data_IF_468420964371
#
_entry.id   IF_468420964371
#
_cell.length_a   1.000
_cell.length_b   1.000
_cell.length_c   1.000
_cell.angle_alpha   90.00
_cell.angle_beta   90.00
_cell.angle_gamma   90.00
#
_symmetry.space_group_name_H-M   'P 1'
#
loop_
_entity.id
_entity.type
_entity.pdbx_description
1 polymer ?
#
# COMPACT_ATOMS: atom_id res chain seq x y z
N UNK A 1 17.52 17.79 -41.64
CA UNK A 1 15.97 17.04 -41.87
C UNK A 1 15.66 16.17 -40.75
N UNK A 2 15.80 16.46 -39.24
CA UNK A 2 15.58 15.86 -38.23
C UNK A 2 14.99 16.07 -36.93
N UNK A 3 14.62 17.57 -37.24
CA UNK A 3 13.89 18.59 -35.85
C UNK A 3 12.13 18.44 -35.88
N UNK A 4 11.39 17.57 -36.66
CA UNK A 4 10.27 17.58 -36.75
C UNK A 4 8.71 16.76 -36.06
N UNK A 5 9.94 15.09 -35.90
CA UNK A 5 9.26 14.17 -35.67
C UNK A 5 9.01 14.11 -33.79
N UNK A 6 9.88 14.63 -33.31
CA UNK A 6 9.83 14.74 -31.66
C UNK A 6 8.69 15.69 -31.31
N UNK A 7 8.49 16.96 -31.67
CA UNK A 7 7.12 17.58 -31.21
C UNK A 7 5.68 16.75 -31.03
N UNK A 8 5.70 16.00 -31.96
CA UNK A 8 4.28 15.49 -31.38
C UNK A 8 4.31 14.60 -30.62
N UNK A 9 5.22 13.70 -30.08
CA UNK A 9 5.61 12.82 -29.50
C UNK A 9 5.63 13.32 -27.56
N UNK A 10 6.33 14.20 -27.47
CA UNK A 10 6.44 14.90 -25.94
C UNK A 10 5.47 15.57 -26.10
N UNK A 11 5.04 16.06 -26.62
CA UNK A 11 3.21 16.92 -26.35
C UNK A 11 2.63 15.65 -25.75
N UNK A 12 2.32 14.25 -26.57
CA UNK A 12 1.65 13.36 -25.97
C UNK A 12 1.81 12.93 -24.86
N UNK A 13 3.27 13.02 -24.31
CA UNK A 13 3.86 12.37 -23.03
C UNK A 13 3.21 13.31 -22.07
N UNK A 14 3.71 14.94 -22.31
CA UNK A 14 2.73 15.81 -21.31
C UNK A 14 1.27 15.43 -21.08
N UNK A 15 0.15 15.33 -22.01
CA UNK A 15 -0.94 15.01 -22.07
C UNK A 15 -1.16 13.70 -21.04
N UNK A 16 -0.32 12.45 -21.20
CA UNK A 16 -0.02 11.41 -20.51
C UNK A 16 -0.29 11.92 -19.04
N UNK A 17 0.60 12.57 -18.70
CA UNK A 17 1.39 13.01 -17.29
C UNK A 17 0.21 13.71 -16.97
N UNK A 18 -0.66 14.85 -17.27
CA UNK A 18 -1.31 15.87 -17.00
C UNK A 18 -2.55 15.07 -16.34
N UNK A 19 -3.00 14.20 -17.25
CA UNK A 19 -4.34 13.14 -16.80
C UNK A 19 -3.93 12.02 -15.84
N UNK A 20 -2.83 11.73 -15.76
CA UNK A 20 -2.61 10.61 -14.17
C UNK A 20 -2.26 11.85 -13.23
N UNK A 21 -1.68 12.67 -13.11
CA UNK A 21 -1.31 13.49 -12.11
C UNK A 21 -2.65 14.17 -11.56
N UNK A 22 -3.66 14.32 -12.70
CA UNK A 22 -5.09 15.29 -12.28
C UNK A 22 -5.72 13.87 -11.59
N UNK A 23 -5.73 12.41 -12.23
CA UNK A 23 -6.41 11.41 -11.94
C UNK A 23 -6.18 11.03 -10.44
N UNK A 24 -4.74 11.24 -10.29
CA UNK A 24 -3.99 10.83 -8.95
C UNK A 24 -4.48 11.94 -7.70
N UNK A 25 -4.52 13.10 -8.02
CA UNK A 25 -5.02 14.25 -6.74
C UNK A 25 -6.42 13.85 -6.36
N UNK A 26 -7.49 13.73 -7.38
CA UNK A 26 -8.84 13.41 -7.24
C UNK A 26 -8.88 11.80 -5.89
N UNK A 27 -8.28 10.96 -6.67
CA UNK A 27 -7.42 9.77 -5.56
C UNK A 27 -7.48 10.09 -4.45
N UNK A 28 -6.39 11.44 -4.43
CA UNK A 28 -5.89 11.56 -2.96
C UNK A 28 -6.80 12.63 -2.10
N UNK A 29 -7.13 12.99 -2.79
CA UNK A 29 -8.70 14.08 -2.44
C UNK A 29 -9.85 13.41 -1.87
N UNK A 30 -10.43 12.16 -2.37
CA UNK A 30 -11.27 11.28 -2.37
C UNK A 30 -10.67 10.18 -0.71
N UNK A 31 -9.34 9.89 -1.06
CA UNK A 31 -8.91 9.11 0.16
C UNK A 31 -8.51 10.05 1.34
N UNK A 32 -8.16 11.04 1.22
CA UNK A 32 -7.97 11.79 2.59
C UNK A 32 -8.88 12.80 3.06
N UNK A 33 -9.73 13.53 2.20
CA UNK A 33 -10.67 14.32 2.78
C UNK A 33 -12.37 13.78 3.06
N UNK A 34 -12.41 12.91 1.39
CA UNK A 34 -13.66 12.49 1.55
C UNK A 34 -14.00 10.77 2.46
N UNK A 35 -12.83 10.32 2.83
CA UNK A 35 -12.95 8.88 3.52
C UNK A 35 -12.30 9.91 5.03
N UNK A 36 -12.34 10.94 5.37
CA UNK A 36 -12.44 11.36 6.61
C UNK A 36 -14.12 11.06 7.88
N UNK A 37 -13.35 11.85 8.84
CA UNK A 37 -15.48 11.73 9.41
C UNK A 37 -15.94 13.17 8.74
N UNK A 38 -15.72 13.79 8.03
CA UNK A 38 -16.92 14.76 6.70
C UNK A 38 -17.80 13.80 6.51
N UNK A 39 -17.26 11.91 6.22
CA UNK A 39 -18.73 11.49 5.64
C UNK A 39 -20.05 11.30 6.57
N UNK A 40 -19.74 11.54 8.35
CA UNK A 40 -20.76 11.05 9.56
C UNK A 40 -21.32 12.54 8.92
N UNK A 41 -20.72 13.77 8.89
CA UNK A 41 -21.34 14.97 9.31
C UNK A 41 -22.22 15.18 8.12
N UNK A 42 -21.77 15.34 6.64
CA UNK A 42 -22.18 15.24 5.35
C UNK A 42 -22.55 14.30 4.66
N UNK A 43 -23.32 13.31 5.07
CA UNK A 43 -23.13 12.12 4.42
C UNK A 43 -23.46 12.48 3.30
N UNK A 44 -25.00 12.91 2.62
CA UNK A 44 -25.06 13.10 1.24
C UNK A 44 -23.70 13.55 0.12
N UNK A 45 -23.31 14.85 0.60
CA UNK A 45 -22.16 15.52 -0.21
C UNK A 45 -21.17 14.27 -0.06
N UNK A 46 -20.67 13.82 0.75
CA UNK A 46 -19.60 12.70 0.79
C UNK A 46 -19.57 12.16 -0.34
N UNK A 47 -20.97 11.46 -0.06
CA UNK A 47 -21.70 9.92 -1.54
C UNK A 47 -21.39 10.43 -2.38
N UNK A 48 -21.63 12.12 -2.99
CA UNK A 48 -21.74 12.14 -4.48
C UNK A 48 -20.62 12.72 -4.73
N UNK A 49 -19.40 13.40 -3.75
CA UNK A 49 -17.80 14.05 -3.96
C UNK A 49 -17.33 12.54 -4.00
N UNK A 50 -17.74 11.06 -3.66
CA UNK A 50 -16.90 9.47 -3.71
C UNK A 50 -17.07 9.56 -5.33
N UNK A 51 -18.48 9.39 -5.47
CA UNK A 51 -19.08 9.32 -6.97
C UNK A 51 -18.62 9.75 -7.71
N UNK A 52 -18.44 11.40 -7.86
CA UNK A 52 -17.59 12.05 -8.73
C UNK A 52 -16.38 11.78 -8.69
N UNK A 53 -15.28 11.57 -8.11
CA UNK A 53 -13.94 11.77 -7.68
C UNK A 53 -13.66 10.39 -8.58
N UNK A 54 -14.44 9.22 -8.04
CA UNK A 54 -13.97 7.85 -7.89
C UNK A 54 -14.47 7.83 -9.50
N UNK A 55 -15.42 8.16 -9.90
CA UNK A 55 -15.78 8.62 -11.78
C UNK A 55 -15.07 9.37 -12.22
N UNK A 56 -14.71 10.46 -11.72
CA UNK A 56 -13.18 11.29 -12.20
C UNK A 56 -12.01 10.63 -12.58
N UNK A 57 -11.84 10.14 -11.31
CA UNK A 57 -10.43 9.46 -11.33
C UNK A 57 -10.60 7.59 -12.72
N UNK A 58 -11.86 7.46 -12.78
CA UNK A 58 -11.23 6.31 -13.59
C UNK A 58 -11.59 6.71 -14.79
N UNK A 59 -12.18 7.79 -15.26
CA UNK A 59 -11.99 8.12 -16.69
C UNK A 59 -10.97 8.27 -16.91
N UNK A 60 -10.18 9.44 -16.32
CA UNK A 60 -8.66 10.35 -16.64
C UNK A 60 -7.67 8.74 -16.74
N UNK A 61 -7.98 7.89 -15.77
CA UNK A 61 -7.07 6.74 -15.97
C UNK A 61 -6.97 5.70 -16.94
N UNK A 62 -8.16 5.99 -17.20
CA UNK A 62 -8.55 4.60 -18.34
C UNK A 62 -8.01 5.37 -19.53
N UNK A 63 -8.80 6.48 -20.08
CA UNK A 63 -7.96 7.58 -20.95
C UNK A 63 -6.73 7.48 -21.16
N UNK A 64 -5.74 7.78 -20.04
CA UNK A 64 -4.94 7.81 -20.17
C UNK A 64 -4.31 6.37 -20.29
N UNK A 65 -4.68 5.14 -19.86
CA UNK A 65 -4.26 3.80 -20.09
C UNK A 65 -4.94 3.64 -21.77
N UNK A 66 -5.46 4.00 -22.72
CA UNK A 66 -6.16 3.64 -23.66
C UNK A 66 -5.45 4.20 -24.63
N UNK A 67 -5.70 5.77 -24.85
CA UNK A 67 -4.90 6.64 -25.54
C UNK A 67 -3.65 6.95 -25.48
N UNK A 68 -3.21 7.48 -24.60
CA UNK A 68 -2.13 8.02 -23.99
C UNK A 68 -0.79 7.35 -22.88
N UNK A 69 -1.08 5.59 -23.12
CA UNK A 69 -0.08 4.85 -22.70
C UNK A 69 0.61 4.00 -23.81
N UNK A 70 1.66 4.13 -24.43
CA UNK A 70 2.40 3.44 -25.30
C UNK A 70 3.35 2.15 -24.80
N UNK A 71 2.38 1.06 -25.12
CA UNK A 71 2.57 -0.55 -24.71
C UNK A 71 3.83 -0.64 -25.67
N UNK A 72 4.60 -1.42 -25.37
CA UNK A 72 5.85 -1.88 -26.25
C UNK A 72 5.50 -3.34 -26.70
N UNK A 73 4.36 -4.21 -26.55
CA UNK A 73 4.05 -5.20 -27.26
C UNK A 73 2.62 -5.57 -26.77
N UNK A 74 1.72 -6.57 -27.87
CA UNK A 74 0.34 -7.02 -27.29
C UNK A 74 0.52 -7.56 -26.40
N UNK A 75 1.62 -8.27 -25.65
CA UNK A 75 1.34 -9.07 -24.34
C UNK A 75 1.14 -8.07 -23.78
N UNK A 76 2.00 -7.22 -23.21
CA UNK A 76 2.04 -5.75 -22.20
C UNK A 76 0.80 -5.48 -22.32
N UNK A 77 0.03 -5.03 -23.53
CA UNK A 77 -1.22 -4.98 -23.38
C UNK A 77 -2.09 -5.60 -22.79
N UNK A 78 -1.98 -7.27 -23.25
CA UNK A 78 -2.82 -8.05 -22.97
C UNK A 78 -2.93 -8.19 -21.44
N UNK A 79 -1.85 -7.84 -20.83
CA UNK A 79 -1.35 -8.07 -19.16
C UNK A 79 -1.79 -7.04 -18.64
N UNK A 80 -2.17 -5.44 -18.60
CA UNK A 80 -2.52 -4.55 -18.34
C UNK A 80 -4.32 -4.71 -18.20
N UNK A 81 -4.46 -5.40 -19.50
CA UNK A 81 -6.11 -5.44 -19.63
C UNK A 81 -6.81 -6.43 -18.56
N UNK A 82 -5.58 -7.66 -18.83
CA UNK A 82 -5.92 -8.48 -17.60
C UNK A 82 -6.01 -8.45 -16.42
N UNK A 83 -4.90 -7.57 -16.14
CA UNK A 83 -4.87 -6.96 -14.49
C UNK A 83 -6.03 -6.06 -14.48
N UNK A 84 -6.36 -5.14 -15.11
CA UNK A 84 -7.61 -4.01 -14.78
C UNK A 84 -9.09 -5.17 -14.79
N UNK A 85 -9.20 -5.70 -15.39
CA UNK A 85 -10.23 -6.75 -15.73
C UNK A 85 -10.30 -8.03 -14.75
N UNK A 86 -9.07 -8.32 -14.28
CA UNK A 86 -9.28 -9.26 -12.86
C UNK A 86 -9.36 -8.32 -11.56
N UNK A 87 -8.89 -6.66 -11.53
CA UNK A 87 -9.41 -5.88 -10.79
C UNK A 87 -10.38 -5.40 -10.17
N UNK A 88 -11.19 -4.99 -11.43
CA UNK A 88 -12.93 -4.90 -11.51
C UNK A 88 -13.12 -6.02 -11.48
N UNK A 89 -13.38 -7.33 -11.67
CA UNK A 89 -14.38 -8.42 -11.35
C UNK A 89 -13.84 -8.79 -9.83
N UNK A 90 -12.79 -8.27 -9.35
CA UNK A 90 -12.63 -8.76 -7.58
C UNK A 90 -13.40 -7.61 -6.86
N UNK A 91 -13.32 -6.10 -7.54
CA UNK A 91 -13.52 -5.17 -6.63
C UNK A 91 -15.28 -4.96 -6.98
N UNK A 92 -15.76 -5.68 -8.12
CA UNK A 92 -17.63 -6.19 -8.14
C UNK A 92 -17.56 -7.20 -7.43
N UNK A 93 -16.98 -8.16 -6.68
CA UNK A 93 -17.44 -9.42 -6.14
C UNK A 93 -17.08 -9.26 -4.75
N UNK A 94 -16.51 -8.76 -4.08
CA UNK A 94 -16.04 -8.10 -3.16
C UNK A 94 -16.05 -6.94 -2.78
N UNK A 95 -16.42 -5.82 -3.36
CA UNK A 95 -17.08 -4.76 -2.93
C UNK A 95 -15.92 -3.72 -3.01
N UNK A 96 -14.94 -3.76 -3.28
CA UNK A 96 -13.69 -3.17 -2.78
C UNK A 96 -12.98 -2.40 -3.80
N UNK A 97 -13.44 -1.44 -4.44
CA UNK A 97 -13.07 -0.50 -5.63
C UNK A 97 -11.90 -0.30 -5.44
N UNK A 98 -11.44 0.39 -4.18
CA UNK A 98 -10.07 0.34 -4.00
C UNK A 98 -8.76 -0.04 -4.52
N UNK A 99 -9.49 -2.00 -4.50
CA UNK A 99 -8.38 -2.31 -5.50
C UNK A 99 -8.07 -2.00 -6.92
N UNK A 100 -9.50 -2.20 -7.52
CA UNK A 100 -9.15 -1.50 -8.77
C UNK A 100 -8.58 -0.29 -9.51
N UNK A 101 -8.72 1.07 -8.03
CA UNK A 101 -8.37 2.30 -8.25
C UNK A 101 -6.88 1.75 -8.01
N UNK A 102 -6.21 1.24 -7.31
CA UNK A 102 -4.90 0.79 -7.02
C UNK A 102 -4.55 -0.03 -8.37
N UNK A 103 -4.81 -1.24 -8.79
CA UNK A 103 -4.64 -1.51 -9.93
C UNK A 103 -4.60 -0.60 -11.30
N UNK A 104 -5.45 0.24 -11.50
CA UNK A 104 -5.04 1.46 -12.73
C UNK A 104 -4.34 2.20 -12.75
N UNK A 105 -4.31 2.99 -11.21
CA UNK A 105 -3.89 3.96 -10.95
C UNK A 105 -1.91 3.85 -11.22
N UNK A 106 -1.96 2.22 -10.66
CA UNK A 106 -0.61 1.56 -11.66
C UNK A 106 -0.26 1.07 -13.01
N UNK A 107 -1.19 0.92 -13.47
CA UNK A 107 -1.21 0.19 -14.64
C UNK A 107 -1.21 1.44 -15.73
N UNK A 108 -1.64 2.94 -15.30
CA UNK A 108 -1.48 4.29 -15.51
C UNK A 108 -0.11 5.17 -15.82
N UNK A 109 0.54 4.23 -14.43
CA UNK A 109 1.34 5.13 -14.24
C UNK A 109 2.90 4.62 -15.25
N UNK A 110 2.63 4.14 -16.58
CA UNK A 110 3.36 3.61 -17.22
C UNK A 110 3.67 4.86 -18.34
N UNK A 111 4.86 4.91 -18.15
CA UNK A 111 5.32 5.87 -19.18
C UNK A 111 5.22 7.63 -18.60
N UNK A 112 5.23 7.81 -17.00
CA UNK A 112 5.18 9.16 -16.43
C UNK A 112 6.11 8.71 -15.34
N UNK A 113 6.46 10.04 -15.72
CA UNK A 113 7.52 10.90 -14.63
C UNK A 113 7.70 10.22 -13.16
N UNK A 114 8.18 8.95 -12.99
CA UNK A 114 7.91 9.25 -11.43
C UNK A 114 8.45 10.13 -10.27
N UNK A 115 9.44 10.78 -10.52
CA UNK A 115 9.75 11.64 -9.65
C UNK A 115 8.64 12.93 -9.73
N UNK A 116 7.90 12.86 -10.43
CA UNK A 116 7.20 14.32 -10.86
C UNK A 116 5.13 13.53 -9.77
N UNK A 117 5.38 12.36 -10.56
CA UNK A 117 4.64 11.53 -9.52
C UNK A 117 4.59 11.36 -8.09
N UNK A 118 5.39 11.46 -7.64
CA UNK A 118 5.74 11.42 -6.09
C UNK A 118 5.67 12.35 -5.46
N UNK A 119 6.13 13.86 -6.26
CA UNK A 119 5.93 15.15 -5.78
C UNK A 119 4.22 15.61 -5.72
N UNK A 120 3.66 15.04 -6.85
CA UNK A 120 1.93 15.58 -6.59
C UNK A 120 1.34 14.49 -5.33
N UNK A 121 1.86 13.60 -5.42
CA UNK A 121 2.02 12.66 -4.40
C UNK A 121 1.56 13.26 -2.91
N UNK A 122 3.11 13.67 -2.76
CA UNK A 122 3.40 13.95 -1.79
C UNK A 122 2.47 15.63 -1.01
N UNK A 123 2.53 16.50 -2.56
CA UNK A 123 1.96 17.02 -2.20
C UNK A 123 0.83 17.25 -2.05
N UNK A 124 -0.37 16.67 -3.10
CA UNK A 124 -1.48 16.43 -2.14
C UNK A 124 -2.20 15.24 -1.11
N UNK A 125 -1.50 14.47 -0.69
CA UNK A 125 -1.16 13.57 0.33
C UNK A 125 -1.17 14.33 1.36
N UNK A 126 -0.04 15.63 1.66
CA UNK A 126 0.06 16.42 2.74
C UNK A 126 -1.03 17.48 2.81
N UNK A 127 -1.37 18.13 1.33
CA UNK A 127 -2.53 18.89 1.59
C UNK A 127 -4.14 18.47 1.92
N UNK A 128 -4.29 17.76 2.11
CA UNK A 128 -5.37 16.72 2.31
C UNK A 128 -5.35 16.56 3.95
N UNK A 129 -4.38 16.30 4.36
CA UNK A 129 -3.65 16.34 6.13
C UNK A 129 -4.51 17.47 6.33
N UNK A 130 -3.48 18.10 5.98
CA UNK A 130 -3.45 19.25 6.61
C UNK A 130 -5.28 20.35 6.51
N UNK A 131 -5.78 19.46 5.06
CA UNK A 131 -7.05 20.33 5.10
C UNK A 131 -7.76 19.62 6.16
N UNK A 132 -7.84 18.29 6.52
CA UNK A 132 -8.39 17.31 7.39
C UNK A 132 -8.28 18.20 8.96
N UNK A 133 -7.44 18.88 9.05
CA UNK A 133 -6.60 19.25 10.19
C UNK A 133 -7.43 20.47 10.51
N UNK A 134 -7.40 21.63 9.16
CA UNK A 134 -7.95 22.99 9.73
C UNK A 134 -9.52 22.89 9.20
N UNK A 135 -10.12 21.47 8.93
CA UNK A 135 -11.45 21.61 9.15
C UNK A 135 -11.72 21.05 10.67
N UNK A 136 -11.22 20.41 11.22
CA UNK A 136 -11.47 20.40 12.36
C UNK A 136 -11.68 21.07 13.46
N UNK A 137 -10.55 22.38 13.21
CA UNK A 137 -10.45 22.98 14.17
C UNK A 137 -11.04 24.36 13.64
N UNK A 138 -10.93 24.86 12.67
CA UNK A 138 -12.00 25.96 11.91
C UNK A 138 -13.43 25.67 11.77
N UNK A 139 -14.51 24.03 11.63
CA UNK A 139 -15.33 24.08 11.55
C UNK A 139 -15.48 22.85 12.23
N UNK A 140 -17.35 22.43 12.74
CA UNK A 140 -17.79 21.05 13.21
C UNK A 140 -17.15 20.01 12.10
N UNK A 141 -17.04 20.23 10.86
CA UNK A 141 -17.28 19.65 9.65
C UNK A 141 -16.72 18.10 9.96
N UNK A 142 -15.15 18.13 10.48
CA UNK A 142 -14.51 16.92 10.83
C UNK A 142 -14.22 16.70 12.47
N UNK A 143 -15.14 16.27 12.79
CA UNK A 143 -15.36 15.76 14.49
C UNK A 143 -13.84 14.70 14.14
N UNK A 144 -13.09 15.13 15.61
CA UNK A 144 -12.67 13.97 16.45
C UNK A 144 -13.07 13.17 17.02
N UNK A 145 -12.87 12.26 17.16
CA UNK A 145 -13.15 10.76 17.87
C UNK A 145 -12.46 10.27 18.99
N UNK A 146 -12.47 10.14 20.34
CA UNK A 146 -11.53 9.40 21.16
C UNK A 146 -12.05 7.78 20.75
N UNK A 147 -10.86 6.94 20.25
CA UNK A 147 -11.20 5.58 19.81
C UNK A 147 -10.39 4.51 20.85
N UNK A 148 -10.96 4.53 21.86
CA UNK A 148 -9.89 3.31 22.85
C UNK A 148 -8.93 4.08 23.30
N UNK A 149 -7.71 4.58 22.88
CA UNK A 149 -6.95 4.91 23.56
C UNK A 149 -6.23 6.09 23.26
N UNK A 150 -6.71 6.79 21.90
CA UNK A 150 -6.35 7.76 21.37
C UNK A 150 -7.20 8.57 20.39
N UNK A 151 -6.98 9.55 20.01
CA UNK A 151 -7.74 10.42 18.94
C UNK A 151 -7.61 9.96 17.62
N UNK A 152 -8.36 9.76 16.33
CA UNK A 152 -8.68 9.41 15.77
C UNK A 152 -8.11 10.01 14.21
N UNK A 153 -8.06 11.65 14.81
CA UNK A 153 -7.68 12.56 14.07
C UNK A 153 -8.43 12.81 12.56
N UNK A 154 -9.82 12.67 12.84
CA UNK A 154 -10.69 13.10 12.08
C UNK A 154 -10.58 11.94 10.74
N UNK A 155 -10.32 10.32 11.23
CA UNK A 155 -10.00 9.25 9.99
C UNK A 155 -10.58 8.12 11.07
N UNK A 156 -11.75 8.33 11.67
CA UNK A 156 -12.31 7.24 12.03
C UNK A 156 -11.58 6.29 13.20
N UNK A 157 -10.59 6.09 13.47
CA UNK A 157 -9.62 5.16 13.72
C UNK A 157 -8.01 5.92 13.75
N UNK A 158 -7.26 5.52 14.79
CA UNK A 158 -5.91 6.57 14.94
C UNK A 158 -4.68 5.89 14.09
N UNK A 159 -5.39 4.08 13.74
CA UNK A 159 -4.18 3.64 12.56
C UNK A 159 -4.80 4.42 11.40
N UNK A 160 -5.96 4.96 10.49
CA UNK A 160 -6.30 5.17 9.53
C UNK A 160 -5.50 6.51 9.03
N UNK A 161 -5.49 7.47 10.44
CA UNK A 161 -4.44 8.70 10.66
C UNK A 161 -2.94 8.15 10.34
N UNK A 162 -2.01 7.30 11.02
CA UNK A 162 -1.05 6.47 10.82
C UNK A 162 -0.50 6.35 9.76
N UNK A 163 -1.38 5.42 8.63
CA UNK A 163 -1.54 4.88 7.44
C UNK A 163 -1.19 6.49 6.65
N UNK A 164 -1.80 7.16 6.67
CA UNK A 164 -1.47 8.52 5.86
C UNK A 164 -0.15 9.53 6.30
N UNK A 165 -0.09 9.25 7.51
CA UNK A 165 1.07 9.91 7.47
C UNK A 165 2.26 8.78 7.54
N UNK A 166 2.39 7.50 7.26
CA UNK A 166 3.28 6.92 6.54
C UNK A 166 3.23 6.56 5.20
N UNK A 167 2.13 7.37 4.39
CA UNK A 167 2.35 7.23 2.71
C UNK A 167 3.49 8.80 2.73
N UNK A 168 2.51 9.67 3.34
CA UNK A 168 3.79 11.31 3.04
C UNK A 168 4.96 10.66 3.28
N UNK A 169 5.43 9.87 4.51
CA UNK A 169 7.06 9.26 4.95
C UNK A 169 7.61 8.67 3.71
N UNK A 170 7.17 7.76 2.99
CA UNK A 170 7.58 6.89 2.54
C UNK A 170 7.87 7.64 0.92
N UNK A 171 6.88 8.79 0.64
CA UNK A 171 6.98 9.55 -0.51
C UNK A 171 8.13 10.36 -0.51
N UNK A 172 8.48 11.05 1.11
CA UNK A 172 9.31 11.68 1.13
C UNK A 172 10.46 11.19 1.16
N UNK A 173 10.97 10.02 1.89
CA UNK A 173 11.96 9.59 2.05
C UNK A 173 12.43 8.81 0.55
N UNK A 174 11.67 7.83 0.02
CA UNK A 174 11.92 7.41 -1.87
C UNK A 174 11.93 9.01 -2.70
N UNK A 175 11.43 9.90 -2.59
CA UNK A 175 12.44 11.06 -3.45
C UNK A 175 13.13 11.26 -3.15
N UNK A 176 13.67 11.49 -1.60
CA UNK A 176 15.04 12.27 -1.10
C UNK A 176 16.07 10.96 -1.12
N UNK A 177 15.78 9.87 -1.30
CA UNK A 177 16.84 8.34 -1.28
C UNK A 177 18.33 9.11 -1.31
N UNK A 178 18.26 9.35 -2.41
CA UNK A 178 19.97 9.42 -3.00
C UNK A 178 20.69 11.14 -2.39
N UNK A 179 19.52 11.93 -1.91
CA UNK A 179 20.03 12.86 -1.73
C UNK A 179 19.17 13.29 -0.22
N UNK A 180 19.30 12.71 0.69
CA UNK A 180 18.87 12.94 2.18
C UNK A 180 19.72 13.65 2.55
N UNK A 181 19.55 14.95 3.33
CA UNK A 181 20.54 15.90 4.17
C UNK A 181 19.93 15.28 5.72
N UNK A 182 20.62 16.42 6.63
CA UNK A 182 20.24 16.27 7.57
C UNK A 182 19.34 16.67 8.10
N UNK A 183 18.42 17.67 7.46
CA UNK A 183 16.80 18.11 7.68
C UNK A 183 16.13 16.90 7.44
N UNK A 184 16.19 16.31 5.90
CA UNK A 184 15.34 15.28 5.70
C UNK A 184 15.64 14.20 7.03
N UNK A 185 16.59 13.87 7.61
CA UNK A 185 16.65 12.94 8.61
C UNK A 185 16.28 13.28 9.67
N UNK A 186 16.35 14.57 10.18
CA UNK A 186 15.57 15.03 11.39
C UNK A 186 14.21 15.06 11.28
N UNK A 187 13.66 15.72 10.11
CA UNK A 187 11.93 15.69 9.59
C UNK A 187 11.31 14.20 9.61
N UNK A 188 12.05 13.13 8.84
CA UNK A 188 11.42 12.21 9.16
C UNK A 188 11.62 11.09 10.19
N UNK A 189 12.79 11.45 11.06
CA UNK A 189 12.90 11.05 12.40
C UNK A 189 11.59 11.63 13.39
N UNK A 190 11.59 13.50 13.30
CA UNK A 190 10.15 13.59 14.00
C UNK A 190 8.96 13.50 13.69
N UNK A 191 8.76 12.84 12.28
CA UNK A 191 7.10 12.26 11.57
C UNK A 191 7.06 11.21 12.16
N UNK A 192 8.18 10.24 12.56
CA UNK A 192 7.97 8.82 12.97
C UNK A 192 7.67 8.58 14.39
N UNK A 193 8.40 9.78 15.20
CA UNK A 193 8.40 10.16 16.82
C UNK A 193 6.99 10.25 16.84
N UNK A 194 6.63 11.26 16.14
CA UNK A 194 5.27 12.16 16.40
C UNK A 194 3.98 10.81 16.31
N UNK A 195 4.40 10.02 15.11
CA UNK A 195 3.12 8.85 14.46
C UNK A 195 3.45 8.16 15.53
N UNK A 196 4.79 7.38 16.21
CA UNK A 196 4.61 6.76 17.49
C UNK A 196 3.84 7.17 18.74
N UNK A 197 4.28 8.82 19.03
CA UNK A 197 3.73 9.21 20.28
C UNK A 197 2.66 10.02 20.54
N UNK A 198 2.39 10.80 19.68
CA UNK A 198 1.13 12.20 19.18
C UNK A 198 0.05 10.70 19.28
N UNK A 199 -0.24 10.06 17.67
CA UNK A 199 -1.66 9.49 18.00
C UNK A 199 -1.22 7.64 18.35
N UNK A 200 -0.22 7.51 18.42
CA UNK A 200 0.17 6.05 18.93
C UNK A 200 0.08 5.10 18.31
N UNK A 201 -0.01 5.43 17.04
CA UNK A 201 -0.08 4.26 15.13
C UNK A 201 1.28 3.85 15.56
N UNK A 202 1.20 2.56 16.33
CA UNK A 202 2.75 1.56 16.35
C UNK A 202 3.07 1.02 14.83
N UNK A 203 1.98 0.21 14.55
CA UNK A 203 2.15 -0.04 13.32
C UNK A 203 2.98 0.85 11.96
N UNK A 204 2.33 1.82 11.95
CA UNK A 204 3.02 2.54 10.51
C UNK A 204 4.39 3.41 11.62
N UNK A 205 4.12 3.96 12.42
CA UNK A 205 5.82 4.68 13.43
C UNK A 205 6.66 3.44 13.19
N UNK A 206 6.42 1.93 13.49
CA UNK A 206 7.64 1.03 13.38
C UNK A 206 8.15 0.61 12.25
N UNK A 207 7.35 0.96 11.13
CA UNK A 207 7.27 0.95 9.87
C UNK A 207 8.21 2.04 8.98
N UNK A 208 8.03 2.99 9.84
CA UNK A 208 9.07 4.41 9.36
C UNK A 208 10.14 4.24 10.19
N UNK A 209 10.28 3.56 11.47
CA UNK A 209 11.80 3.46 12.28
C UNK A 209 12.65 2.19 11.23
N UNK A 210 11.85 1.82 10.55
CA UNK A 210 12.35 0.54 10.52
C UNK A 210 13.14 0.81 8.94
N UNK A 211 12.34 1.60 8.21
CA UNK A 211 12.82 2.22 7.08
C UNK A 211 14.21 3.60 7.09
N UNK A 212 13.88 4.39 8.25
CA UNK A 212 15.26 4.80 8.22
C UNK A 212 16.60 4.25 9.06
N UNK A 213 16.17 2.90 9.69
CA UNK A 213 17.16 2.22 10.17
C UNK A 213 17.65 1.33 8.97
N UNK A 214 17.12 0.81 7.86
CA UNK A 214 17.14 0.32 6.56
C UNK A 214 18.19 1.37 6.02
N UNK A 215 17.50 2.72 5.89
CA UNK A 215 18.35 3.83 4.83
C UNK A 215 20.25 4.28 5.41
N UNK A 216 19.73 3.89 6.85
CA UNK A 216 20.99 4.43 7.48
C UNK A 216 22.13 3.18 7.57
N UNK A 217 21.58 1.50 7.57
CA UNK A 217 22.07 0.69 7.83
C UNK A 217 22.75 0.17 6.02
N UNK A 218 21.91 1.02 4.60
CA UNK A 218 22.32 0.84 3.62
C UNK A 218 23.69 1.56 3.69
N UNK A 219 23.38 3.28 4.19
CA UNK A 219 24.64 3.69 3.78
C UNK A 219 26.12 3.22 4.94
N UNK A 220 25.75 2.58 5.87
CA UNK A 220 27.10 2.48 6.45
C UNK A 220 27.61 1.14 5.88
N UNK A 221 26.87 0.15 5.62
CA UNK A 221 27.27 -1.25 4.64
C UNK A 221 26.43 -1.65 3.62
N UNK A 222 26.70 -0.84 2.59
CA UNK A 222 26.32 -0.87 1.30
C UNK A 222 26.28 -2.03 0.79
N UNK A 223 27.79 -2.88 0.89
CA UNK A 223 27.94 -4.29 0.16
C UNK A 223 26.50 -5.19 0.65
N UNK A 224 26.47 -5.27 1.97
CA UNK A 224 25.53 -6.20 2.86
C UNK A 224 23.97 -5.98 1.82
N UNK A 225 23.65 -5.01 1.52
CA UNK A 225 22.05 -5.14 0.38
C UNK A 225 22.31 -5.10 -1.34
N UNK A 226 23.87 -5.24 -1.50
CA UNK A 226 24.32 -5.44 -2.93
C UNK A 226 24.59 -7.17 -3.21
N UNK A 227 24.63 -8.08 -1.22
CA UNK A 227 24.80 -9.43 -1.65
C UNK A 227 23.70 -10.42 -1.93
N UNK A 228 24.28 -11.74 -2.16
CA UNK A 228 23.55 -13.03 -2.84
C UNK A 228 22.15 -12.83 -1.33
N UNK A 229 23.16 -12.96 -0.23
CA UNK A 229 21.82 -13.54 0.98
C UNK A 229 20.94 -12.32 1.05
N UNK A 230 20.83 -10.91 1.45
CA UNK A 230 20.18 -10.05 1.18
C UNK A 230 19.19 -10.23 0.10
N UNK A 231 19.31 -10.33 -0.79
CA UNK A 231 18.55 -10.88 -2.33
C UNK A 231 17.63 -12.05 -1.86
N UNK A 232 17.98 -12.66 -1.55
CA UNK A 232 17.05 -13.86 -0.85
C UNK A 232 16.26 -14.23 0.12
N UNK A 233 17.16 -13.44 0.96
CA UNK A 233 15.96 -12.87 2.13
C UNK A 233 14.82 -11.75 1.49
N UNK A 234 14.92 -10.92 0.94
CA UNK A 234 14.04 -10.11 0.55
C UNK A 234 12.91 -10.96 -0.56
N UNK A 235 13.40 -11.53 -1.12
CA UNK A 235 12.82 -12.79 -1.80
C UNK A 235 11.74 -13.31 -1.11
N UNK A 236 12.31 -13.91 0.28
CA UNK A 236 11.41 -14.72 1.10
C UNK A 236 10.93 -14.31 2.01
N UNK A 237 10.78 -13.10 1.87
CA UNK A 237 10.17 -11.97 3.05
C UNK A 237 8.72 -12.16 2.27
N UNK A 238 8.38 -11.79 1.60
CA UNK A 238 6.65 -12.07 1.20
C UNK A 238 6.06 -13.17 1.75
N UNK A 239 6.86 -14.59 1.06
CA UNK A 239 6.13 -15.45 1.20
C UNK A 239 6.14 -16.26 2.76
N UNK A 240 7.16 -15.31 3.40
CA UNK A 240 7.47 -15.89 5.20
C UNK A 240 6.46 -15.47 5.70
N UNK A 241 6.23 -14.24 5.24
CA UNK A 241 5.31 -13.20 6.11
C UNK A 241 3.66 -13.78 5.78
N UNK A 242 3.65 -13.95 4.37
CA UNK A 242 1.98 -14.71 4.46
C UNK A 242 1.66 -15.85 5.18
N UNK A 243 3.16 -17.05 4.79
CA UNK A 243 2.72 -18.17 5.69
C UNK A 243 2.63 -17.96 6.87
N UNK A 244 3.60 -17.19 7.57
CA UNK A 244 3.84 -17.02 9.17
C UNK A 244 2.25 -16.39 9.66
N UNK A 245 1.58 -15.63 8.88
CA UNK A 245 -0.08 -15.13 9.43
C UNK A 245 -0.83 -16.01 9.24
N UNK A 246 -1.10 -16.63 7.85
CA UNK A 246 -1.58 -17.57 8.04
C UNK A 246 -1.90 -18.46 9.18
N UNK A 247 -0.28 -19.35 9.28
CA UNK A 247 -0.35 -19.91 10.59
C UNK A 247 -0.12 -19.69 12.36
N UNK A 248 -0.15 -18.09 12.36
CA UNK A 248 0.01 -17.80 13.68
C UNK A 248 -1.40 -17.54 13.68
N UNK A 249 -2.13 -16.97 12.78
CA UNK A 249 -3.85 -17.06 13.16
C UNK A 249 -4.30 -18.37 13.21
N UNK A 250 -3.86 -19.62 12.57
CA UNK A 250 -4.39 -20.59 12.39
C UNK A 250 -4.17 -21.61 14.12
N UNK A 251 -2.90 -21.44 14.19
CA UNK A 251 -2.44 -21.82 15.75
C UNK A 251 -2.17 -21.25 16.81
N UNK A 252 -2.71 -20.31 16.95
CA UNK A 252 -2.62 -19.56 18.30
C UNK A 252 -4.13 -19.64 18.80
N UNK A 253 -4.63 -20.01 20.02
CA UNK A 253 -5.84 -20.13 20.60
C UNK A 253 -5.26 -19.42 21.64
N UNK A 254 -6.44 -18.05 21.92
CA UNK A 254 -6.58 -17.48 22.87
C UNK A 254 -7.35 -17.35 24.48
N UNK A 255 -7.86 -18.51 24.02
CA UNK A 255 -8.44 -19.40 25.54
C UNK A 255 -7.51 -20.20 25.77
N UNK A 256 -6.59 -21.13 25.56
CA UNK A 256 -5.62 -21.66 26.06
C UNK A 256 -4.16 -21.19 25.48
N UNK A 257 -3.55 -19.84 26.28
CA UNK A 257 -2.54 -19.08 25.51
C UNK A 257 -1.12 -20.09 25.87
N UNK A 258 -1.50 -20.95 26.65
CA UNK A 258 -0.28 -21.86 27.54
C UNK A 258 0.07 -22.88 26.46
N UNK A 259 -1.12 -23.43 25.19
CA UNK A 259 -0.48 -24.22 24.57
C UNK A 259 0.25 -23.66 23.58
N UNK A 260 0.42 -23.11 23.16
CA UNK A 260 1.78 -21.79 22.71
C UNK A 260 2.48 -21.01 22.84
N UNK A 261 3.19 -21.28 23.82
CA UNK A 261 3.93 -19.98 24.62
C UNK A 261 4.40 -19.23 23.67
N UNK A 262 5.24 -19.01 22.68
CA UNK A 262 6.02 -18.34 21.71
C UNK A 262 4.68 -17.51 21.19
N UNK A 263 3.96 -18.09 20.68
CA UNK A 263 2.82 -17.51 19.82
C UNK A 263 2.13 -16.16 20.97
N UNK A 264 2.23 -16.63 22.55
CA UNK A 264 1.31 -16.24 23.36
C UNK A 264 2.29 -14.65 23.53
N UNK A 265 3.50 -15.12 23.77
CA UNK A 265 5.18 -13.69 24.14
C UNK A 265 4.73 -12.83 22.56
N UNK A 266 4.87 -13.78 21.36
CA UNK A 266 4.66 -12.93 20.11
C UNK A 266 3.50 -11.61 19.96
N UNK A 267 2.36 -12.44 20.12
CA UNK A 267 0.89 -12.09 20.36
C UNK A 267 1.26 -10.63 21.25
N UNK A 268 1.77 -10.14 22.64
CA UNK A 268 1.45 -9.73 23.68
C UNK A 268 2.73 -8.41 23.01
N UNK A 269 3.71 -9.04 21.87
CA UNK A 269 4.43 -7.60 21.84
C UNK A 269 4.07 -7.37 20.29
N UNK A 270 3.16 -7.83 19.66
CA UNK A 270 2.29 -7.46 18.27
C UNK A 270 0.62 -6.86 18.62
N UNK A 271 0.49 -6.29 20.25
CA UNK A 271 -0.72 -5.66 20.81
C UNK A 271 -1.89 -6.19 20.69
N UNK A 272 -1.94 -8.02 20.65
CA UNK A 272 -2.68 -8.93 20.73
C UNK A 272 -3.27 -9.36 18.97
N UNK A 273 -2.34 -9.02 18.20
CA UNK A 273 -2.97 -9.29 16.50
C UNK A 273 -3.34 -10.76 15.99
N UNK A 274 -2.45 -11.55 16.73
CA UNK A 274 -3.05 -12.93 16.67
C UNK A 274 -4.20 -13.41 17.13
N UNK A 275 -4.61 -13.12 18.35
CA UNK A 275 -6.53 -13.06 18.48
C UNK A 275 -6.88 -12.64 17.47
N UNK A 276 -6.76 -11.49 17.27
CA UNK A 276 -7.37 -10.82 15.68
C UNK A 276 -7.28 -11.85 14.60
N UNK A 277 -6.18 -12.17 14.44
CA UNK A 277 -6.17 -13.08 13.17
C UNK A 277 -6.58 -14.64 13.35
N UNK A 278 -7.21 -14.60 14.65
CA UNK A 278 -7.40 -16.45 15.10
C UNK A 278 -8.75 -16.09 14.45
N UNK A 279 -9.37 -15.00 15.47
CA UNK A 279 -10.57 -14.42 15.00
C UNK A 279 -11.14 -14.83 13.60
N UNK A 280 -10.49 -14.31 12.72
CA UNK A 280 -10.46 -14.38 10.97
C UNK A 280 -11.10 -15.60 10.64
N UNK A 281 -10.43 -16.90 11.16
CA UNK A 281 -10.77 -18.48 10.96
C UNK A 281 -11.20 -19.38 11.75
N UNK A 282 -12.02 -18.82 13.03
CA UNK A 282 -12.59 -19.38 13.66
C UNK A 282 -13.67 -18.73 14.60
N UNK A 283 -13.58 -17.51 14.53
CA UNK A 283 -15.16 -16.61 15.34
C UNK A 283 -15.45 -15.43 13.59
N UNK A 284 -15.12 -15.72 12.53
CA UNK A 284 -15.82 -15.17 11.71
C UNK A 284 -17.27 -15.70 11.43
N UNK A 285 -18.28 -15.20 12.23
CA UNK A 285 -19.44 -14.75 12.16
C UNK A 285 -20.39 -15.19 11.04
N UNK A 286 -20.89 -16.55 10.63
CA UNK A 286 -21.98 -15.74 9.50
C UNK A 286 -23.14 -15.97 10.23
N UNK A 287 -23.46 -14.76 10.48
CA UNK A 287 -24.69 -14.54 11.09
C UNK A 287 -25.97 -15.17 10.36
N UNK A 288 -26.22 -16.57 10.35
CA UNK A 288 -27.61 -16.89 10.30
C UNK A 288 -28.66 -16.28 11.19
N UNK A 289 -29.31 -15.48 11.05
CA UNK A 289 -30.31 -14.82 12.13
C UNK A 289 -30.69 -16.83 12.51
N UNK A 290 -30.75 -17.57 13.62
CA UNK A 290 -31.44 -18.28 13.85
C UNK A 290 -33.06 -17.83 14.21
N UNK A 291 -33.91 -18.66 14.27
CA UNK A 291 -35.56 -18.31 13.99
C UNK A 291 -36.01 -17.56 15.06
N UNK A 292 -34.74 -17.42 16.32
CA UNK A 292 -35.35 -17.05 17.78
C UNK A 292 -34.78 -15.24 17.57
N UNK A 293 -34.29 -14.91 16.69
CA UNK A 293 -33.20 -13.26 16.42
C UNK A 293 -32.01 -13.69 17.13
N UNK A 294 -31.75 -14.82 17.52
CA UNK A 294 -30.02 -14.84 18.60
C UNK A 294 -28.90 -15.16 17.18
N UNK A 295 -27.75 -14.24 17.15
CA UNK A 295 -26.73 -14.36 16.45
C UNK A 295 -26.01 -15.57 16.76
N UNK A 296 -26.40 -16.50 16.00
CA UNK A 296 -25.07 -18.31 16.48
C UNK A 296 -23.87 -17.98 15.40
N UNK A 297 -22.86 -17.93 16.41
CA UNK A 297 -21.34 -17.89 15.81
C UNK A 297 -20.99 -18.81 15.49
N UNK A 298 -21.12 -19.03 13.91
CA UNK A 298 -20.39 -20.45 13.36
C UNK A 298 -18.99 -20.44 13.30
N UNK A 299 -18.50 -21.28 13.91
CA UNK A 299 -17.15 -22.01 14.26
C UNK A 299 -16.93 -22.65 12.65
N UNK A 300 -16.60 -21.79 11.95
CA UNK A 300 -15.69 -22.19 10.65
C UNK A 300 -14.75 -23.15 10.56
N UNK A 301 -14.78 -24.18 9.93
CA UNK A 301 -13.45 -24.81 9.71
C UNK A 301 -12.27 -23.80 8.66
N UNK A 302 -11.12 -24.16 8.51
CA UNK A 302 -10.33 -23.06 7.64
C UNK A 302 -10.86 -23.20 6.00
N UNK A 303 -11.03 -24.57 5.77
CA UNK A 303 -11.49 -24.83 4.11
C UNK A 303 -12.94 -24.07 3.96
N UNK A 304 -14.04 -23.71 5.00
CA UNK A 304 -15.01 -22.54 4.31
C UNK A 304 -14.50 -21.77 4.42
N UNK A 305 -13.30 -21.31 4.90
CA UNK A 305 -12.78 -19.53 5.05
C UNK A 305 -11.90 -18.75 3.53
N UNK A 306 -11.46 -20.33 3.09
CA UNK A 306 -10.46 -19.96 1.86
C UNK A 306 -10.61 -20.10 1.14
N UNK A 307 -11.12 -19.54 0.48
CA UNK A 307 -11.89 -20.24 -1.35
C UNK A 307 -10.76 -19.71 -1.86
N UNK A 308 -11.15 -19.93 -3.39
CA UNK A 308 -10.04 -19.59 -4.70
C UNK A 308 -10.25 -17.82 -5.58
N UNK A 309 -12.12 -17.75 -5.52
CA UNK A 309 -11.89 -16.67 -5.29
C UNK A 309 -11.87 -15.14 -4.44
N UNK A 310 -12.13 -15.50 -2.75
CA UNK A 310 -12.19 -14.87 -1.92
C UNK A 310 -13.74 -14.67 -1.43
N UNK A 311 -14.36 -13.44 -1.41
CA UNK A 311 -15.80 -13.10 -0.92
C UNK A 311 -16.25 -13.64 0.23
N UNK A 312 -15.55 -13.30 1.49
CA UNK A 312 -15.82 -13.19 2.82
C UNK A 312 -17.14 -11.85 2.57
N UNK A 313 -18.26 -12.27 3.50
CA UNK A 313 -19.22 -11.26 2.86
C UNK A 313 -18.76 -10.18 4.12
N UNK A 314 -18.38 -9.02 3.86
CA UNK A 314 -18.52 -7.92 4.10
C UNK A 314 -20.30 -7.77 5.21
N UNK A 315 -21.15 -8.98 4.85
CA UNK A 315 -22.28 -7.99 5.46
C UNK A 315 -22.34 -8.04 6.73
N UNK A 316 -22.88 -7.21 7.42
CA UNK A 316 -23.46 -7.17 8.39
C UNK A 316 -22.69 -6.64 9.91
N UNK A 317 -22.91 -6.11 11.07
CA UNK A 317 -22.68 -5.50 12.28
C UNK A 317 -21.68 -6.14 12.71
N UNK A 318 -20.77 -7.07 12.18
CA UNK A 318 -19.30 -7.62 13.18
C UNK A 318 -18.14 -7.36 11.79
N UNK A 319 -17.73 -5.91 12.09
CA UNK A 319 -16.32 -5.49 11.43
C UNK A 319 -15.12 -5.98 12.41
N UNK A 320 -15.10 -7.11 12.40
CA UNK A 320 -13.50 -7.81 12.77
C UNK A 320 -12.92 -7.05 11.69
N UNK A 321 -12.45 -5.83 11.35
CA UNK A 321 -11.19 -5.55 10.53
C UNK A 321 -10.18 -6.43 10.55
N UNK A 322 -9.63 -7.05 9.25
CA UNK A 322 -8.30 -7.85 9.57
C UNK A 322 -7.05 -7.10 9.19
N UNK A 323 -6.76 -6.65 10.39
CA UNK A 323 -5.45 -5.73 10.20
C UNK A 323 -3.99 -6.74 10.18
N UNK A 324 -4.16 -7.58 8.99
CA UNK A 324 -3.19 -8.06 8.17
C UNK A 324 -3.33 -8.16 7.14
N UNK A 325 -2.59 -7.72 6.09
CA UNK A 325 -2.99 -7.84 4.58
C UNK A 325 -2.96 -9.10 3.69
N UNK A 326 -1.70 -10.05 4.48
CA UNK A 326 -1.61 -10.91 3.70
C UNK A 326 -2.96 -12.25 4.13
N UNK A 327 -3.32 -12.03 5.46
CA UNK A 327 -4.81 -12.51 5.97
C UNK A 327 -6.03 -11.98 4.85
N UNK A 328 -5.93 -11.01 5.05
CA UNK A 328 -6.95 -10.03 4.14
C UNK A 328 -7.38 -10.40 2.50
N UNK A 329 -5.67 -10.75 1.99
CA UNK A 329 -5.63 -10.93 0.65
C UNK A 329 -6.17 -12.23 0.18
N UNK A 330 -5.92 -13.33 0.84
CA UNK A 330 -6.07 -14.43 1.46
C UNK A 330 -8.02 -14.77 0.78
N UNK A 331 -8.19 -14.17 2.34
CA UNK A 331 -9.71 -14.42 2.84
C UNK A 331 -10.55 -13.73 2.01
N UNK A 332 -10.30 -11.95 1.46
CA UNK A 332 -10.94 -11.41 0.69
C UNK A 332 -10.76 -11.61 -0.65
N UNK A 333 -9.86 -11.74 -1.08
CA UNK A 333 -9.56 -11.71 -2.72
C UNK A 333 -9.31 -13.12 -2.95
N UNK A 334 -9.03 -14.29 -2.28
CA UNK A 334 -9.39 -15.41 -2.38
C UNK A 334 -7.56 -16.17 -2.34
N UNK A 335 -7.15 -17.08 -2.55
CA UNK A 335 -5.62 -17.42 -2.72
C UNK A 335 -5.33 -17.28 -4.55
N UNK A 336 -6.38 -17.16 -5.29
CA UNK A 336 -6.21 -16.78 -6.68
C UNK A 336 -4.86 -14.99 -5.98
N UNK A 337 -6.51 -14.48 -6.07
CA UNK A 337 -5.77 -13.16 -5.32
C UNK A 337 -4.58 -12.83 -4.62
N UNK A 338 -4.31 -13.46 -3.44
CA UNK A 338 -2.97 -13.28 -2.74
C UNK A 338 -1.64 -14.43 -3.76
N UNK A 339 -2.20 -15.06 -4.51
CA UNK A 339 -1.02 -15.24 -5.29
C UNK A 339 -0.27 -14.80 -6.33
N UNK A 340 -1.46 -13.48 -6.81
CA UNK A 340 -1.46 -12.79 -8.18
C UNK A 340 -0.84 -11.30 -7.62
N UNK A 341 -0.95 -11.26 -6.56
CA UNK A 341 -0.83 -9.99 -5.66
C UNK A 341 0.66 -9.97 -5.42
N UNK A 342 0.92 -11.49 -4.78
CA UNK A 342 2.03 -11.89 -4.38
C UNK A 342 3.40 -12.15 -5.04
N UNK A 343 2.59 -12.39 -6.64
CA UNK A 343 3.49 -12.98 -7.60
C UNK A 343 4.40 -11.75 -8.38
N UNK A 344 3.52 -10.63 -8.38
CA UNK A 344 3.78 -9.02 -8.68
C UNK A 344 4.95 -8.81 -7.75
N UNK A 345 4.50 -8.72 -6.07
CA UNK A 345 5.25 -8.18 -5.30
C UNK A 345 6.57 -8.93 -5.30
N UNK A 346 6.76 -10.01 -5.67
CA UNK A 346 8.63 -11.34 -5.63
C UNK A 346 8.88 -10.89 -6.92
N UNK A 347 8.24 -10.41 -8.21
CA UNK A 347 8.44 -10.49 -9.38
C UNK A 347 9.20 -8.72 -9.64
N UNK A 348 8.58 -7.74 -8.89
CA UNK A 348 9.19 -6.48 -8.30
C UNK A 348 10.01 -6.74 -7.93
N UNK A 349 10.05 -6.90 -6.67
CA UNK A 349 11.50 -7.20 -5.36
C UNK A 349 12.52 -8.14 -6.22
N UNK A 350 12.41 -9.07 -7.32
CA UNK A 350 13.67 -9.78 -8.20
C UNK A 350 13.94 -9.22 -9.08
N UNK A 351 13.19 -7.98 -9.81
CA UNK A 351 13.94 -7.03 -10.65
C UNK A 351 14.42 -5.89 -9.87
N UNK A 352 14.29 -5.24 -9.04
CA UNK A 352 14.49 -4.27 -8.29
C UNK A 352 16.05 -4.95 -7.74
N UNK A 353 16.27 -6.22 -7.09
CA UNK A 353 17.63 -6.45 -6.81
C UNK A 353 18.31 -7.09 -7.68
N UNK A 354 17.94 -7.64 -8.82
CA UNK A 354 18.58 -7.41 -10.20
C UNK A 354 19.38 -6.37 -11.18
N UNK A 355 18.62 -5.21 -10.71
CA UNK A 355 18.63 -3.78 -11.16
C UNK A 355 19.44 -3.04 -10.08
N UNK A 356 19.56 -3.64 -8.99
CA UNK A 356 20.23 -2.94 -7.52
C UNK A 356 19.83 -1.70 -7.69
N UNK A 357 18.76 -1.57 -7.47
CA UNK A 357 17.64 0.02 -6.94
C UNK A 357 17.52 -0.96 -5.67
N UNK A 358 18.51 -0.57 -5.08
CA UNK A 358 18.04 -0.72 -3.29
C UNK A 358 17.39 0.28 -2.57
N UNK A 359 17.33 1.58 -3.21
CA UNK A 359 16.34 2.41 -2.12
C UNK A 359 14.92 2.16 -2.57
N UNK A 360 14.65 1.38 -3.36
CA UNK A 360 13.15 1.20 -3.87
C UNK A 360 12.71 0.30 -2.99
N UNK A 361 13.75 -1.07 -3.05
CA UNK A 361 13.80 -2.14 -2.34
C UNK A 361 13.73 -2.01 -0.96
N UNK A 362 14.34 -1.16 -0.67
CA UNK A 362 13.91 -0.96 0.95
C UNK A 362 12.74 -0.61 1.52
N UNK A 363 12.36 0.53 0.59
CA UNK A 363 10.85 0.80 0.87
C UNK A 363 9.72 0.14 0.94
N UNK A 364 10.24 -1.05 0.02
CA UNK A 364 9.13 -2.10 -0.61
C UNK A 364 8.55 -3.03 0.74
N UNK A 365 10.69 -3.90 1.06
CA UNK A 365 10.70 -4.51 2.17
C UNK A 365 10.19 -3.67 3.83
N UNK A 366 10.31 -2.71 3.65
CA UNK A 366 9.64 -1.47 5.21
C UNK A 366 7.93 -1.42 4.86
N UNK A 367 7.36 -1.53 4.03
CA UNK A 367 6.34 -1.79 3.58
C UNK A 367 5.12 -2.86 3.93
N UNK A 368 6.34 -4.05 3.37
CA UNK A 368 6.02 -5.51 3.71
C UNK A 368 5.68 -5.34 5.25
N UNK A 369 6.93 -5.05 5.66
CA UNK A 369 6.08 -5.85 7.27
C UNK A 369 5.08 -4.38 7.54
N UNK A 370 4.80 -2.93 7.17
CA UNK A 370 3.88 -2.68 7.81
C UNK A 370 2.30 -2.91 7.64
N UNK A 371 2.24 -4.10 6.38
CA UNK A 371 1.47 -5.22 5.90
C UNK A 371 1.04 -6.08 6.78
N UNK A 372 2.02 -6.29 7.92
CA UNK A 372 1.80 -7.36 8.68
C UNK A 372 1.27 -7.01 9.67
N UNK A 373 0.89 -5.63 9.80
CA UNK A 373 0.55 -5.05 10.81
C UNK A 373 -1.24 -4.44 10.77
N UNK A 374 -1.05 -4.09 9.19
CA UNK A 374 -2.33 -3.32 8.68
C UNK A 374 -2.81 -4.10 7.35
N UNK A 375 -4.19 -3.81 6.87
CA UNK A 375 -4.77 -4.30 5.80
C UNK A 375 -4.49 -2.97 5.19
N UNK A 376 -3.59 -2.39 4.28
CA UNK A 376 -3.57 -1.21 3.55
C UNK A 376 -2.78 -1.27 2.24
N UNK A 377 -2.66 -1.95 1.82
CA UNK A 377 -2.00 -2.50 0.24
C UNK A 377 -2.70 -1.55 -0.31
N UNK A 378 -3.90 -1.51 -0.81
CA UNK A 378 -4.57 -0.68 -1.36
C UNK A 378 -4.87 0.50 -1.17
N UNK A 379 -4.78 1.31 0.27
CA UNK A 379 -5.29 2.24 0.26
C UNK A 379 -4.25 3.55 -0.50
N UNK A 380 -4.29 3.99 -1.16
CA UNK A 380 -3.58 4.76 -1.94
C UNK A 380 -2.87 5.99 -1.12
N UNK A 381 -3.14 6.80 -0.59
CA UNK A 381 -2.72 7.61 0.12
C UNK A 381 -1.76 6.80 1.58
N UNK A 382 -2.14 5.74 1.55
CA UNK A 382 -0.78 5.08 2.38
C UNK A 382 0.26 4.54 1.55
N UNK A 383 0.10 4.42 0.71
CA UNK A 383 1.20 3.40 -0.34
C UNK A 383 1.50 3.89 -1.48
N UNK A 384 2.39 4.73 -1.58
CA UNK A 384 2.76 5.18 -3.03
C UNK A 384 3.74 4.34 -3.92
N UNK A 385 3.78 3.16 -3.52
CA UNK A 385 4.55 2.14 -4.14
C UNK A 385 3.85 1.78 -5.16
N UNK A 386 2.67 1.65 -5.60
CA UNK A 386 1.76 1.19 -6.50
C UNK A 386 2.53 1.97 -7.86
N UNK A 387 3.07 2.81 -7.69
CA UNK A 387 3.77 3.61 -8.91
C UNK A 387 4.89 3.01 -9.65
N UNK A 388 5.12 1.25 -8.60
CA UNK A 388 6.27 0.69 -9.25
C UNK A 388 5.38 -0.45 -10.05
N UNK A 389 4.43 -0.65 -10.19
CA UNK A 389 3.47 -1.67 -10.75
C UNK A 389 4.07 -1.26 -12.45
N UNK A 390 4.53 -0.74 -13.32
CA UNK A 390 4.54 -0.47 -14.68
C UNK A 390 6.10 -1.19 -14.28
N UNK A 391 7.03 -1.32 -13.55
CA UNK A 391 8.65 -2.08 -13.59
C UNK A 391 8.15 -3.37 -13.06
N UNK A 392 6.94 -3.72 -12.59
CA UNK A 392 6.56 -5.17 -12.54
C UNK A 392 6.00 -5.61 -13.90
N UNK A 393 4.92 -4.97 -14.14
CA UNK A 393 3.90 -6.01 -15.00
C UNK A 393 4.16 -5.22 -16.49
N UNK A 394 4.85 -4.04 -16.70
CA UNK A 394 4.94 -3.26 -18.51
C UNK A 394 6.31 -3.22 -18.31
N UNK A 395 7.07 -3.62 -18.14
CA UNK A 395 8.74 -3.48 -18.53
C UNK A 395 9.33 -4.35 -19.07
N UNK A 396 9.72 -4.46 -20.57
CA UNK A 396 10.56 -5.28 -20.99
C UNK A 396 11.59 -5.88 -20.18
N UNK A 397 11.69 -7.04 -20.61
CA UNK A 397 13.22 -8.10 -19.46
C UNK A 397 14.39 -7.41 -20.63
N UNK A 398 15.23 -6.73 -19.83
CA UNK A 398 16.57 -6.60 -19.96
C UNK A 398 16.00 -4.47 -20.18
N UNK A 399 15.12 -4.07 -20.66
CA UNK A 399 15.20 -3.02 -20.39
C UNK A 399 15.06 -1.74 -18.90
N UNK A 400 15.90 -0.58 -18.86
CA UNK A 400 16.00 -0.12 -17.52
C UNK A 400 15.09 -0.06 -16.97
N UNK A 401 14.65 -0.02 -15.85
CA UNK A 401 13.94 0.48 -14.57
C UNK A 401 13.71 1.88 -14.82
N UNK A 402 11.98 1.96 -15.04
CA UNK A 402 11.60 3.89 -14.22
C UNK A 402 11.79 3.83 -12.75
N UNK A 403 12.69 3.71 -12.22
CA UNK A 403 12.89 4.09 -10.94
C UNK A 403 13.77 5.01 -10.09
N UNK A 404 13.63 5.91 -8.86
CA UNK A 404 13.97 6.99 -8.88
C UNK A 404 15.67 6.96 -8.51
N UNK A 405 15.90 5.91 -7.40
CA UNK A 405 16.96 5.52 -7.09
C UNK A 405 18.27 4.82 -8.43
N UNK A 406 19.21 5.24 -8.17
CA UNK A 406 20.18 5.10 -9.21
C UNK A 406 20.53 3.59 -8.85
N UNK A 407 20.93 2.91 -9.78
CA UNK A 407 21.64 1.58 -9.71
C UNK A 407 22.84 1.43 -8.52
N UNK A 408 22.68 1.28 -7.79
CA UNK A 408 24.52 0.95 -6.84
C UNK A 408 25.43 0.59 -7.69
N UNK A 409 26.54 1.21 -7.61
CA UNK A 409 27.77 1.48 -8.00
C UNK A 409 28.59 -0.09 -8.12
N UNK A 410 29.12 -0.74 -8.62
CA UNK A 410 29.88 -2.29 -8.54
C UNK A 410 30.97 -1.78 -7.81
N UNK A 411 31.68 -1.98 -6.82
CA UNK A 411 33.28 -1.85 -6.35
C UNK A 411 34.07 -2.12 -7.91
N UNK A 412 33.89 -2.86 -8.38
CA UNK A 412 35.15 -2.50 -9.31
C UNK A 412 35.63 -1.38 -10.27
N UNK A 413 34.05 -0.59 -10.31
CA UNK A 413 33.74 0.58 -11.14
C UNK A 413 34.79 1.72 -10.22
N UNK A 414 34.99 1.85 -9.21
CA UNK A 414 35.69 2.50 -8.22
C UNK A 414 37.26 2.37 -9.12
N UNK A 415 37.43 2.99 -10.33
CA UNK A 415 38.67 3.14 -10.47
C UNK A 415 39.10 4.45 -9.45
N UNK A 416 40.50 4.25 -9.53
CA UNK A 416 41.42 4.74 -8.35
C UNK A 416 41.69 6.11 -8.75
N UNK A 417 41.49 7.17 -8.71
CA UNK A 417 41.80 8.46 -9.34
C UNK A 417 43.26 8.28 -9.40
N UNK A 418 43.66 8.91 -10.40
CA UNK A 418 44.74 8.72 -10.26
C UNK A 418 45.71 10.10 -10.14
N UNK A 419 46.63 9.71 -9.64
CA UNK A 419 47.14 10.71 -8.04
C UNK A 419 48.27 11.69 -9.46
#
# INVERSE_FOLDING_TARGET
>A
MTATATRPLRQRADVGEALFGAALVLLLILSEVFSSNIQSTLPGLSHLARLGLTGGALVLLLAKCVLWTRYDSRAQMALAAAAIGYSGFAAWYGDDVWFLLTVLAGVAAKGVDLRRALRVYLAAAAAGLVVVQLLHYATPLVPFRFYARNWDFGYGHYNGYGARLLGVFFAWGWLRWDRLRWFDWAGLTALAAYTLLGPGCRGAGMAMVLLLLLFAAQRLLPAVFLSRPWQWLTLALYPLLTAGSLLAGYLFDPADPGRTPLLARLNSLLSGRFEVWHHVYWAFPYTHPTEDGAAAWYHGDMPSVVSLLGGLPTDGDVHHAIDNTYLALTMNKGVLGALLVGGVVLFLLWRLSRGRHVGEQLCLVAMLFYLLMENKIFLLSANPLFLLLPCALLTPRGAPLLVLCRPAATPAEKTPAMV
#
